data_IF_269142021163
#
_entry.id   IF_269142021163
#
_cell.length_a   1.000
_cell.length_b   1.000
_cell.length_c   1.000
_cell.angle_alpha   90.00
_cell.angle_beta   90.00
_cell.angle_gamma   90.00
#
_symmetry.space_group_name_H-M   'P 1'
#
loop_
_entity.id
_entity.type
_entity.pdbx_description
1 polymer ?
#
# COMPACT_ATOMS: atom_id res chain seq x y z
N UNK A 1 14.46 -18.67 11.22
CA UNK A 1 13.81 -18.20 9.88
C UNK A 1 13.89 -18.84 8.28
N UNK A 2 14.93 -20.33 8.30
CA UNK A 2 14.93 -21.04 7.56
C UNK A 2 13.94 -21.86 7.15
N UNK A 3 13.13 -22.68 8.17
CA UNK A 3 12.03 -23.47 8.49
C UNK A 3 10.53 -22.84 7.66
N UNK A 4 10.69 -21.44 7.84
CA UNK A 4 9.64 -20.81 7.26
C UNK A 4 9.55 -20.41 5.86
N UNK A 5 10.93 -19.99 5.98
CA UNK A 5 11.36 -19.73 4.24
C UNK A 5 10.83 -20.68 3.67
N UNK A 6 11.13 -21.99 3.84
CA UNK A 6 10.83 -23.31 2.64
C UNK A 6 9.30 -23.14 2.60
N UNK A 7 8.68 -22.92 3.53
CA UNK A 7 7.08 -23.27 3.68
C UNK A 7 6.58 -22.02 2.82
N UNK A 8 6.97 -21.05 2.87
CA UNK A 8 6.49 -19.53 2.06
C UNK A 8 6.98 -20.02 0.43
N UNK A 9 7.82 -20.58 0.53
CA UNK A 9 8.95 -21.14 -0.88
C UNK A 9 7.26 -21.61 -1.67
N UNK A 10 7.34 -22.61 -1.51
CA UNK A 10 6.36 -23.38 -1.63
C UNK A 10 4.66 -23.03 -1.93
N UNK A 11 4.64 -21.87 -1.05
CA UNK A 11 3.44 -21.17 -1.09
C UNK A 11 3.55 -20.46 -2.34
N UNK A 12 4.34 -19.25 -2.51
CA UNK A 12 5.00 -18.73 -3.67
C UNK A 12 4.74 -19.35 -4.56
N UNK A 13 5.71 -20.61 -4.85
CA UNK A 13 5.25 -21.26 -6.30
C UNK A 13 3.85 -21.48 -6.46
N UNK A 14 3.27 -22.08 -5.44
CA UNK A 14 1.98 -22.31 -5.71
C UNK A 14 0.88 -21.35 -6.63
N UNK A 15 1.36 -19.46 -5.73
CA UNK A 15 0.65 -19.01 -6.31
C UNK A 15 0.88 -18.51 -8.01
N UNK A 16 2.16 -18.85 -8.64
CA UNK A 16 2.92 -18.56 -9.49
C UNK A 16 2.44 -19.60 -10.49
N UNK A 17 2.13 -20.25 -10.34
CA UNK A 17 1.52 -22.09 -11.04
C UNK A 17 0.19 -21.89 -11.27
N UNK A 18 -0.80 -20.80 -10.03
CA UNK A 18 -2.04 -21.49 -9.98
C UNK A 18 -2.79 -19.77 -10.87
N UNK A 19 -2.27 -18.93 -10.52
CA UNK A 19 -2.73 -17.40 -10.70
C UNK A 19 -1.90 -16.29 -11.63
N UNK A 20 -0.93 -16.91 -12.40
CA UNK A 20 -0.50 -16.34 -13.61
C UNK A 20 -0.27 -17.33 -14.86
N UNK A 21 -1.70 -17.63 -14.85
CA UNK A 21 -2.09 -18.77 -15.98
C UNK A 21 -1.45 -18.66 -17.16
N UNK A 22 -0.86 -17.13 -17.73
CA UNK A 22 -0.01 -17.24 -18.79
C UNK A 22 0.85 -16.92 -18.73
N UNK A 23 1.70 -16.68 -17.73
CA UNK A 23 3.05 -16.86 -17.45
C UNK A 23 3.64 -15.25 -17.70
N UNK A 24 2.84 -14.14 -17.75
CA UNK A 24 3.17 -12.92 -17.90
C UNK A 24 3.38 -12.05 -16.77
N UNK A 25 3.29 -13.12 -15.56
CA UNK A 25 3.86 -12.11 -14.29
C UNK A 25 3.10 -11.05 -13.65
N UNK A 26 1.53 -11.43 -14.43
CA UNK A 26 0.19 -10.97 -13.74
C UNK A 26 -0.87 -11.78 -13.21
N UNK A 27 -1.13 -11.51 -11.94
CA UNK A 27 -1.84 -12.44 -11.02
C UNK A 27 -3.54 -12.04 -11.52
N UNK A 28 -3.77 -13.22 -11.48
CA UNK A 28 -5.41 -13.12 -11.91
C UNK A 28 -6.08 -14.05 -10.74
N UNK A 29 -7.61 -13.70 -10.00
CA UNK A 29 -8.24 -14.54 -10.16
C UNK A 29 -8.57 -14.86 -8.31
N UNK A 30 -9.70 -14.87 -7.37
CA UNK A 30 -9.74 -14.82 -6.13
C UNK A 30 -9.72 -14.05 -5.46
N UNK A 31 -9.85 -14.55 -3.77
CA UNK A 31 -10.56 -13.78 -2.87
C UNK A 31 -9.43 -13.18 -1.96
N UNK A 32 -8.99 -11.93 -2.31
CA UNK A 32 -8.14 -11.34 -2.20
C UNK A 32 -8.48 -10.68 -0.31
N UNK A 33 -9.28 -10.63 -0.02
CA UNK A 33 -10.02 -10.14 1.11
C UNK A 33 -10.47 -9.00 1.47
N UNK A 34 -10.74 -8.10 -0.16
CA UNK A 34 -11.18 -7.15 -0.49
C UNK A 34 -12.82 -7.03 -0.88
N UNK A 35 -13.54 -7.74 0.00
CA UNK A 35 -14.62 -8.55 -0.42
C UNK A 35 -15.40 -7.69 -1.88
N UNK A 36 -16.34 -6.50 -1.50
CA UNK A 36 -16.75 -5.63 -2.37
C UNK A 36 -15.97 -4.53 -3.16
N UNK A 37 -14.81 -4.57 -2.90
CA UNK A 37 -14.10 -3.54 -3.60
C UNK A 37 -14.18 -3.20 -5.00
N UNK A 38 -14.51 -4.08 -5.68
CA UNK A 38 -14.83 -4.03 -7.20
C UNK A 38 -16.11 -4.09 -7.23
N UNK A 39 -16.42 -3.95 -9.07
CA UNK A 39 -17.81 -3.39 -9.12
C UNK A 39 -18.75 -5.00 -9.46
N UNK A 40 -17.86 -5.78 -9.35
CA UNK A 40 -18.73 -7.37 -9.39
C UNK A 40 -17.64 -8.08 -8.81
N UNK A 41 -18.25 -9.33 -8.56
CA UNK A 41 -17.31 -10.80 -7.95
C UNK A 41 -16.18 -11.02 -8.58
N UNK A 42 -14.75 -10.53 -8.37
CA UNK A 42 -13.96 -11.06 -8.97
C UNK A 42 -13.65 -12.68 -8.69
N UNK A 43 -14.16 -13.29 -8.22
CA UNK A 43 -13.66 -14.59 -8.25
C UNK A 43 -15.14 -15.76 -8.95
N UNK A 44 -15.71 -14.77 -9.38
CA UNK A 44 -16.69 -15.06 -10.44
C UNK A 44 -16.43 -14.85 -11.84
N UNK A 45 -16.76 -16.35 -13.06
CA UNK A 45 -15.97 -15.94 -14.39
C UNK A 45 -17.24 -14.89 -14.49
N UNK A 46 -16.83 -14.08 -15.44
CA UNK A 46 -17.34 -12.94 -16.08
C UNK A 46 -18.38 -13.34 -16.99
N UNK A 47 -19.51 -12.81 -17.16
CA UNK A 47 -20.67 -13.17 -17.87
C UNK A 47 -20.41 -13.36 -19.50
N UNK A 48 -19.53 -12.04 -20.03
CA UNK A 48 -19.42 -12.02 -21.37
C UNK A 48 -18.02 -13.19 -22.04
N UNK A 49 -17.68 -13.84 -20.94
CA UNK A 49 -16.22 -14.58 -20.95
C UNK A 49 -14.99 -13.47 -20.98
N UNK A 50 -13.85 -13.73 -20.56
CA UNK A 50 -12.74 -13.04 -20.92
C UNK A 50 -12.27 -13.29 -19.26
N UNK A 51 -11.22 -12.59 -18.84
CA UNK A 51 -10.65 -12.54 -17.54
C UNK A 51 -9.90 -11.12 -16.87
N UNK A 52 -9.97 -10.92 -16.09
CA UNK A 52 -9.47 -9.91 -14.92
C UNK A 52 -8.24 -9.79 -14.77
N UNK A 53 -6.97 -8.97 -15.07
CA UNK A 53 -5.31 -8.41 -13.97
C UNK A 53 -6.00 -7.35 -13.69
N UNK A 54 -5.61 -8.32 -12.55
CA UNK A 54 -5.85 -7.66 -11.15
C UNK A 54 -4.29 -6.80 -10.37
N UNK A 55 -4.32 -5.29 -10.31
CA UNK A 55 -3.69 -4.32 -9.28
C UNK A 55 -3.16 -4.99 -8.46
N UNK A 56 -4.29 -5.13 -7.52
CA UNK A 56 -4.19 -5.51 -6.47
C UNK A 56 -3.38 -6.93 -5.67
N UNK A 57 -4.02 -8.10 -6.76
CA UNK A 57 -3.30 -9.19 -6.81
C UNK A 57 -1.73 -9.42 -7.31
N UNK A 58 -1.56 -8.44 -8.35
CA UNK A 58 -0.09 -8.65 -8.90
C UNK A 58 0.89 -7.43 -8.17
N UNK A 59 0.30 -6.76 -7.12
CA UNK A 59 1.08 -5.94 -6.28
C UNK A 59 1.29 -6.99 -4.64
N UNK A 60 0.34 -7.69 -4.35
CA UNK A 60 0.63 -8.27 -3.44
C UNK A 60 1.42 -9.48 -3.68
N UNK A 61 1.93 -9.85 -4.88
CA UNK A 61 2.97 -10.75 -5.15
C UNK A 61 4.48 -10.33 -5.25
N UNK A 62 3.96 -8.91 -5.79
CA UNK A 62 5.12 -8.32 -5.65
C UNK A 62 5.98 -7.99 -4.46
N UNK A 63 5.16 -7.86 -3.36
CA UNK A 63 5.73 -7.27 -2.38
C UNK A 63 6.13 -8.75 -1.38
N UNK A 64 5.11 -10.03 -1.76
CA UNK A 64 5.78 -11.29 -1.23
C UNK A 64 7.30 -11.42 -1.92
N UNK A 65 7.52 -10.98 -3.53
CA UNK A 65 9.14 -11.93 -3.48
C UNK A 65 9.62 -10.84 -3.07
N UNK A 66 9.63 -9.33 -2.45
CA UNK A 66 10.37 -8.61 -1.66
C UNK A 66 10.56 -9.69 -0.56
N UNK A 67 9.44 -9.37 0.70
CA UNK A 67 9.77 -10.13 1.63
C UNK A 67 10.65 -10.95 1.36
N UNK A 68 10.37 -12.54 0.61
CA UNK A 68 11.25 -13.36 -0.12
C UNK A 68 12.62 -12.92 -0.25
N UNK A 69 12.78 -11.48 -1.12
CA UNK A 69 14.01 -11.62 -0.89
C UNK A 69 14.74 -11.29 0.03
N UNK A 70 14.19 -10.29 0.93
CA UNK A 70 14.44 -10.03 2.20
C UNK A 70 15.24 -11.05 3.13
N UNK A 71 13.82 -12.37 3.08
CA UNK A 71 14.27 -13.50 4.41
C UNK A 71 15.64 -14.04 3.32
N UNK A 72 15.76 -14.18 2.25
CA UNK A 72 17.10 -14.94 1.35
C UNK A 72 18.29 -14.33 1.88
N UNK A 73 18.26 -12.94 1.55
CA UNK A 73 19.29 -11.66 1.78
C UNK A 73 19.93 -11.99 3.68
N UNK A 74 18.62 -12.18 4.61
CA UNK A 74 19.01 -12.34 5.62
C UNK A 74 19.56 -13.64 5.84
N UNK A 75 19.44 -14.52 5.24
CA UNK A 75 19.84 -16.33 5.54
C UNK A 75 21.23 -16.41 4.76
N UNK A 76 21.70 -15.75 3.65
CA UNK A 76 23.10 -15.80 3.06
C UNK A 76 23.93 -15.20 4.05
N UNK A 77 23.69 -13.96 4.72
CA UNK A 77 24.83 -13.86 6.21
C UNK A 77 25.47 -15.20 6.74
N UNK A 78 24.70 -16.08 7.09
CA UNK A 78 25.24 -17.08 7.71
C UNK A 78 25.37 -18.72 6.44
N UNK A 79 24.68 -18.41 5.08
CA UNK A 79 24.36 -19.56 4.09
C UNK A 79 24.68 -19.57 2.77
N UNK A 80 25.60 -19.02 2.28
CA UNK A 80 25.82 -18.07 0.77
C UNK A 80 24.92 -18.40 -0.27
N UNK A 81 24.66 -20.50 0.11
CA UNK A 81 23.34 -21.25 -1.15
C UNK A 81 21.82 -19.91 -1.04
N UNK A 82 22.18 -18.92 0.07
CA UNK A 82 20.69 -18.42 -0.33
C UNK A 82 20.87 -17.18 -0.99
N UNK A 83 21.94 -17.00 -1.51
CA UNK A 83 22.52 -15.76 -2.96
C UNK A 83 21.83 -15.88 -4.02
N UNK A 84 21.89 -17.29 -4.12
CA UNK A 84 21.05 -17.42 -5.60
C UNK A 84 19.87 -18.10 -5.69
N UNK A 85 19.24 -18.10 -4.38
CA UNK A 85 17.66 -17.97 -3.65
C UNK A 85 17.31 -16.07 -3.54
N UNK A 86 18.04 -15.22 -3.37
CA UNK A 86 17.52 -14.01 -3.17
C UNK A 86 18.17 -13.77 -5.26
N UNK A 87 18.72 -14.13 -5.74
CA UNK A 87 18.84 -13.03 -6.96
C UNK A 87 17.19 -13.99 -7.53
N UNK A 88 16.62 -15.11 -7.59
CA UNK A 88 15.53 -15.62 -8.21
C UNK A 88 14.79 -15.07 -7.92
N UNK A 89 14.42 -14.09 -6.37
CA UNK A 89 13.38 -13.37 -6.13
C UNK A 89 13.64 -11.80 -6.35
N UNK A 90 14.86 -11.55 -6.81
CA UNK A 90 14.95 -10.14 -7.23
C UNK A 90 14.93 -9.99 -8.99
N UNK A 91 15.04 -11.30 -9.91
CA UNK A 91 14.47 -10.97 -10.84
C UNK A 91 13.03 -11.00 -11.03
N UNK A 92 12.44 -12.22 -10.32
CA UNK A 92 10.69 -12.35 -10.53
C UNK A 92 10.01 -11.04 -9.76
N UNK A 93 10.91 -9.92 -8.90
CA UNK A 93 9.95 -8.93 -8.58
C UNK A 93 10.17 -7.55 -9.73
N UNK A 94 11.69 -7.87 -10.64
CA UNK A 94 11.38 -7.05 -11.57
C UNK A 94 11.08 -7.30 -13.04
N UNK A 95 10.78 -8.53 -12.89
CA UNK A 95 9.59 -8.90 -14.06
C UNK A 95 8.27 -8.66 -13.72
N UNK A 96 7.99 -8.80 -12.41
CA UNK A 96 6.64 -8.20 -11.91
C UNK A 96 6.36 -6.50 -12.48
N UNK A 97 7.42 -6.30 -11.82
CA UNK A 97 7.26 -4.50 -12.00
C UNK A 97 7.51 -4.01 -12.81
N UNK A 98 8.03 -4.65 -14.19
CA UNK A 98 8.17 -4.23 -15.57
C UNK A 98 6.79 -4.71 -16.21
N UNK A 99 6.07 -5.63 -15.95
CA UNK A 99 4.74 -5.79 -16.25
C UNK A 99 3.75 -5.33 -15.89
N UNK A 100 3.58 -5.05 -14.56
CA UNK A 100 3.04 -3.55 -14.34
C UNK A 100 2.93 -2.15 -14.59
N UNK A 101 4.00 -1.88 -15.35
CA UNK A 101 4.06 -0.71 -15.46
C UNK A 101 3.98 -0.41 -17.33
N UNK A 102 4.67 -1.47 -17.42
CA UNK A 102 4.59 -1.51 -19.11
C UNK A 102 4.35 -3.05 -19.44
N UNK A 103 3.64 -3.01 -20.96
CA UNK A 103 3.56 -4.37 -21.59
C UNK A 103 4.15 -4.29 -23.01
N UNK A 104 4.37 -3.18 -23.29
CA UNK A 104 5.26 -2.62 -24.53
C UNK A 104 4.20 -2.14 -25.76
N UNK A 105 3.98 -2.41 -26.88
CA UNK A 105 2.88 -1.57 -28.04
C UNK A 105 2.01 -2.54 -28.00
N UNK A 106 1.70 -3.42 -27.62
CA UNK A 106 0.92 -4.59 -27.51
C UNK A 106 -0.64 -5.01 -26.80
N UNK A 107 -0.57 -3.96 -25.42
CA UNK A 107 -1.73 -4.15 -24.72
C UNK A 107 -1.54 -2.77 -23.43
N UNK A 108 -3.04 -3.01 -22.76
CA UNK A 108 -3.07 -1.76 -21.54
C UNK A 108 -2.33 -2.66 -20.37
N UNK A 109 -1.23 -1.48 -20.15
CA UNK A 109 -0.88 -1.95 -18.75
C UNK A 109 -1.95 -1.28 -17.50
N UNK A 110 -1.45 -2.27 -16.15
CA UNK A 110 -2.31 -1.97 -15.52
C UNK A 110 -1.77 -0.39 -14.75
N UNK A 111 -0.68 -0.01 -14.90
CA UNK A 111 -0.41 1.49 -14.71
C UNK A 111 -1.21 2.49 -15.82
N UNK A 112 -1.93 3.46 -15.60
CA UNK A 112 -3.01 4.21 -16.50
C UNK A 112 -1.97 5.82 -16.32
N UNK A 113 -1.45 5.90 -17.82
CA UNK A 113 -0.65 7.14 -18.02
C UNK A 113 -0.87 8.72 -17.87
N UNK A 114 -2.36 7.99 -18.07
CA UNK A 114 -3.19 9.42 -18.46
C UNK A 114 -3.51 9.87 -17.08
N UNK A 115 -4.26 9.28 -16.54
CA UNK A 115 -4.61 9.22 -15.24
C UNK A 115 -3.19 9.28 -14.09
N UNK A 116 -2.72 8.79 -14.08
CA UNK A 116 -1.65 8.89 -13.19
C UNK A 116 -1.33 7.74 -11.86
N UNK A 117 -2.45 6.36 -12.24
CA UNK A 117 -2.80 5.77 -11.42
C UNK A 117 -2.89 4.46 -12.01
N UNK A 118 -2.92 3.38 -10.51
CA UNK A 118 -3.22 1.65 -10.86
C UNK A 118 -4.34 1.19 -11.10
N UNK A 119 -5.28 0.63 -12.10
CA UNK A 119 -6.14 0.01 -12.19
C UNK A 119 -6.06 -1.68 -12.32
N UNK A 120 -7.31 -2.03 -12.34
CA UNK A 120 -7.56 -3.61 -12.61
C UNK A 120 -7.82 -3.33 -14.50
N UNK A 121 -7.32 -4.65 -14.89
CA UNK A 121 -7.40 -4.28 -16.57
C UNK A 121 -8.51 -5.52 -17.24
N UNK A 122 -9.92 -5.13 -17.12
CA UNK A 122 -10.82 -6.44 -18.17
C UNK A 122 -10.57 -6.60 -19.42
N UNK A 123 -10.32 -8.00 -19.45
CA UNK A 123 -10.24 -8.04 -20.67
C UNK A 123 -11.45 -8.69 -21.79
N UNK A 124 -12.20 -8.21 -22.13
CA UNK A 124 -13.49 -8.64 -22.77
C UNK A 124 -13.23 -9.41 -24.31
N UNK A 125 -13.93 -10.25 -24.74
CA UNK A 125 -13.93 -11.22 -26.27
C UNK A 125 -14.40 -9.95 -26.86
N UNK A 126 -13.53 -9.38 -27.72
CA UNK A 126 -14.44 -8.59 -29.05
C UNK A 126 -14.74 -6.82 -28.12
N UNK A 127 -14.28 -6.77 -27.10
CA UNK A 127 -13.94 -5.36 -26.79
C UNK A 127 -13.06 -5.11 -26.18
N UNK A 128 -11.87 -5.73 -26.37
CA UNK A 128 -10.42 -5.53 -25.90
C UNK A 128 -10.11 -5.42 -24.32
N UNK A 129 -9.09 -4.63 -24.16
CA UNK A 129 -8.52 -4.26 -22.49
C UNK A 129 -9.09 -3.11 -21.95
N UNK A 130 -9.94 -3.11 -21.29
CA UNK A 130 -10.59 -1.48 -20.62
C UNK A 130 -10.51 -1.52 -19.06
N UNK A 131 -9.64 -0.48 -18.96
CA UNK A 131 -9.30 -0.14 -17.56
C UNK A 131 -10.53 -0.08 -16.51
N UNK A 132 -10.36 -0.38 -14.89
CA UNK A 132 -11.57 0.11 -14.49
C UNK A 132 -10.89 0.83 -13.69
N UNK A 133 -11.15 2.50 -14.10
CA UNK A 133 -10.92 3.33 -13.25
C UNK A 133 -12.37 3.54 -12.35
N UNK A 134 -11.92 3.11 -11.22
CA UNK A 134 -12.46 2.53 -9.69
C UNK A 134 -11.84 3.43 -8.86
N UNK A 135 -10.67 4.16 -8.98
CA UNK A 135 -9.76 4.69 -7.96
C UNK A 135 -10.47 4.50 -6.14
N UNK A 136 -9.81 3.36 -6.52
CA UNK A 136 -9.85 1.91 -4.97
C UNK A 136 -8.95 1.75 -4.71
N UNK A 137 -8.53 1.27 -3.29
CA UNK A 137 -7.42 0.84 -2.46
C UNK A 137 -6.41 -0.15 -3.93
N UNK A 138 -6.76 -0.69 -4.37
CA UNK A 138 -6.12 -1.39 -5.49
C UNK A 138 -5.38 -1.12 -6.27
N UNK A 139 -5.16 0.12 -6.48
CA UNK A 139 -4.17 1.26 -6.93
C UNK A 139 -3.56 1.85 -6.33
N UNK A 140 -3.48 1.75 -4.88
CA UNK A 140 -2.70 2.21 -3.85
C UNK A 140 -1.92 0.94 -3.43
N UNK A 141 -2.30 -0.19 -3.23
CA UNK A 141 -1.79 -1.44 -3.21
C UNK A 141 -0.33 -1.53 -3.98
N UNK A 142 0.22 -1.18 -4.83
CA UNK A 142 1.33 -0.64 -5.43
C UNK A 142 2.41 -0.40 -4.52
N UNK A 143 2.30 0.91 -4.23
CA UNK A 143 2.78 1.37 -3.00
C UNK A 143 3.55 0.34 -1.82
N UNK A 144 3.19 -1.00 -1.46
CA UNK A 144 3.22 -2.01 -0.81
C UNK A 144 4.62 -2.93 -1.16
N UNK A 145 4.67 -2.71 -2.22
CA UNK A 145 6.05 -3.54 -3.05
C UNK A 145 7.19 -2.35 -3.25
N UNK A 146 7.93 -2.12 -1.93
CA UNK A 146 8.54 -1.27 -1.93
C UNK A 146 9.93 -1.91 -0.67
N UNK A 147 11.45 -1.72 -1.17
CA UNK A 147 12.37 -2.05 -0.84
C UNK A 147 13.56 -1.33 -0.64
N UNK A 148 14.77 -1.31 0.16
CA UNK A 148 15.86 -1.11 -0.18
C UNK A 148 16.96 -1.59 0.09
N UNK A 149 18.00 -1.87 -1.09
CA UNK A 149 19.25 -2.13 -0.54
C UNK A 149 20.49 -1.56 -0.51
N UNK A 150 21.13 -1.95 1.02
CA UNK A 150 21.83 -1.15 1.66
C UNK A 150 23.28 -1.97 1.00
N UNK A 151 24.19 -0.75 1.11
CA UNK A 151 25.70 -1.29 0.10
C UNK A 151 26.17 -1.86 1.21
N UNK A 152 26.33 -2.05 2.25
CA UNK A 152 27.25 -2.74 3.13
C UNK A 152 26.77 -4.28 3.11
N UNK A 153 25.28 -5.08 2.71
CA UNK A 153 25.04 -5.92 1.87
C UNK A 153 25.47 -6.14 0.75
N UNK A 154 25.31 -5.30 -0.29
CA UNK A 154 25.49 -5.63 -1.42
C UNK A 154 27.56 -6.28 -1.34
N UNK A 155 27.96 -5.26 -0.74
CA UNK A 155 29.58 -5.75 -0.10
C UNK A 155 29.62 -7.15 0.15
N UNK A 156 29.05 -7.39 1.11
CA UNK A 156 28.99 -8.72 2.27
C UNK A 156 28.21 -10.15 1.20
N UNK A 157 27.48 -9.55 0.28
CA UNK A 157 26.75 -10.60 -0.45
C UNK A 157 27.07 -10.64 -1.91
N UNK A 158 28.34 -10.71 -2.44
CA UNK A 158 29.05 -10.23 -4.10
C UNK A 158 28.09 -11.12 -4.70
N UNK A 159 28.15 -12.18 -4.68
CA UNK A 159 27.34 -13.58 -6.04
C UNK A 159 26.12 -12.98 -6.56
N UNK A 160 25.47 -12.48 -4.96
CA UNK A 160 24.00 -12.07 -5.73
C UNK A 160 24.37 -10.80 -6.19
N UNK A 161 25.42 -9.56 -5.76
CA UNK A 161 25.84 -8.73 -6.35
C UNK A 161 25.87 -8.71 -7.65
N UNK A 162 26.86 -9.14 -8.09
CA UNK A 162 27.34 -9.82 -9.27
C UNK A 162 26.24 -10.31 -10.23
N UNK A 163 24.96 -11.25 -9.85
CA UNK A 163 23.98 -11.36 -10.69
C UNK A 163 22.79 -10.47 -10.98
N UNK A 164 22.57 -9.88 -10.17
CA UNK A 164 21.99 -8.54 -9.81
C UNK A 164 22.69 -7.40 -10.98
N UNK A 165 23.83 -7.11 -10.95
CA UNK A 165 24.71 -6.35 -11.63
C UNK A 165 24.91 -7.00 -13.49
N UNK A 166 24.94 -8.35 -13.66
CA UNK A 166 24.29 -8.72 -14.92
C UNK A 166 23.43 -8.54 -15.66
N UNK A 167 22.21 -8.71 -14.16
CA UNK A 167 20.97 -8.97 -15.17
C UNK A 167 20.71 -7.57 -15.48
N UNK A 168 21.15 -6.73 -14.83
CA UNK A 168 20.66 -4.99 -15.17
C UNK A 168 21.40 -4.63 -17.12
N UNK A 169 22.78 -4.90 -16.56
CA UNK A 169 23.55 -4.99 -17.88
C UNK A 169 22.86 -5.66 -19.18
N UNK A 170 22.74 -7.01 -19.04
CA UNK A 170 22.21 -7.56 -20.07
C UNK A 170 20.51 -7.85 -20.26
N UNK A 171 19.31 -7.30 -19.80
CA UNK A 171 18.45 -6.72 -19.55
C UNK A 171 17.74 -6.08 -19.49
N UNK A 172 18.36 -5.02 -20.65
CA UNK A 172 17.87 -3.69 -20.31
C UNK A 172 16.13 -3.01 -20.57
N UNK A 173 15.71 -3.85 -21.08
CA UNK A 173 14.27 -3.93 -21.59
C UNK A 173 13.55 -4.19 -20.35
N UNK A 174 14.01 -4.46 -19.08
CA UNK A 174 13.31 -4.88 -17.91
C UNK A 174 13.59 -3.86 -16.85
N UNK A 175 14.90 -3.03 -17.28
CA UNK A 175 15.54 -2.16 -15.97
C UNK A 175 16.05 -0.96 -16.49
N UNK A 176 15.65 -0.13 -17.55
CA UNK A 176 15.85 0.84 -18.27
C UNK A 176 14.43 1.60 -17.80
N UNK A 177 13.41 1.39 -17.66
CA UNK A 177 12.40 2.16 -17.11
C UNK A 177 12.20 2.00 -15.98
N UNK A 178 12.85 1.15 -15.11
CA UNK A 178 12.68 1.45 -13.39
C UNK A 178 13.89 2.39 -13.01
N UNK A 179 13.67 3.45 -13.03
CA UNK A 179 15.11 4.55 -12.30
C UNK A 179 15.92 4.33 -11.66
N UNK A 180 15.09 3.91 -10.48
CA UNK A 180 15.52 3.64 -9.33
C UNK A 180 16.57 2.43 -8.80
N UNK A 181 17.01 1.51 -10.21
CA UNK A 181 17.61 0.62 -9.74
C UNK A 181 19.30 0.87 -10.29
N UNK A 182 19.04 1.76 -10.88
CA UNK A 182 20.44 2.76 -11.60
C UNK A 182 20.98 3.98 -10.55
N UNK A 183 20.28 5.00 -9.61
CA UNK A 183 20.38 5.79 -9.23
C UNK A 183 20.35 5.62 -7.67
N UNK A 184 21.64 5.66 -6.79
CA UNK A 184 22.20 5.69 -5.81
C UNK A 184 21.09 6.78 -5.00
N UNK A 185 20.25 6.37 -4.31
CA UNK A 185 19.60 7.23 -3.29
C UNK A 185 20.53 7.42 -1.96
N UNK A 186 19.70 8.26 -1.06
CA UNK A 186 20.49 8.67 0.32
C UNK A 186 21.49 7.66 0.71
N UNK A 187 23.06 7.74 1.02
CA UNK A 187 23.83 6.92 1.55
C UNK A 187 24.04 5.83 0.62
N UNK A 188 23.96 5.91 -0.88
CA UNK A 188 23.90 4.90 -2.13
C UNK A 188 23.55 3.93 -2.06
N UNK A 189 22.11 3.72 -1.56
CA UNK A 189 21.12 2.75 -1.56
C UNK A 189 20.69 2.53 -2.70
N UNK A 190 19.79 1.19 -3.20
CA UNK A 190 19.26 1.13 -4.26
C UNK A 190 17.81 0.77 -4.00
N UNK A 191 16.69 1.51 -4.94
CA UNK A 191 15.02 1.60 -4.47
C UNK A 191 14.78 0.35 -5.16
N UNK A 192 13.92 -0.81 -4.29
CA UNK A 192 13.20 -1.67 -5.25
C UNK A 192 11.77 -1.52 -4.82
N UNK A 193 11.13 -1.13 -5.99
CA UNK A 193 9.89 -0.80 -6.15
C UNK A 193 9.05 -0.58 -7.12
N UNK A 194 8.21 -1.02 -7.44
CA UNK A 194 6.55 -0.58 -8.63
C UNK A 194 7.06 0.23 -8.87
N UNK A 195 6.81 1.45 -7.85
CA UNK A 195 6.51 2.95 -8.21
C UNK A 195 8.03 3.77 -8.22
N UNK A 196 7.91 4.31 -9.21
CA UNK A 196 9.65 5.16 -9.53
C UNK A 196 9.40 6.26 -8.18
N UNK A 197 9.71 7.47 -8.68
CA UNK A 197 9.71 9.16 -8.05
C UNK A 197 8.49 9.92 -8.11
N UNK A 198 8.51 9.44 -10.01
CA UNK A 198 7.83 10.33 -10.69
C UNK A 198 6.24 9.94 -10.59
N UNK A 199 5.52 9.01 -10.99
CA UNK A 199 4.89 7.95 -10.34
C UNK A 199 3.85 7.43 -9.04
N UNK A 200 5.19 7.94 -8.28
CA UNK A 200 4.92 7.86 -6.57
C UNK A 200 4.33 9.14 -6.43
N UNK A 201 4.80 10.41 -7.02
CA UNK A 201 4.08 11.80 -6.59
C UNK A 201 2.85 11.78 -7.37
N UNK A 202 2.33 11.22 -8.79
CA UNK A 202 1.02 10.92 -9.38
C UNK A 202 0.20 10.45 -8.28
N UNK A 203 0.50 9.24 -7.64
CA UNK A 203 -0.21 8.60 -6.50
C UNK A 203 -0.67 8.99 -5.61
N UNK A 204 0.47 9.85 -5.23
CA UNK A 204 0.28 10.50 -3.55
C UNK A 204 -0.91 11.66 -4.23
N UNK A 205 -0.75 12.01 -5.48
CA UNK A 205 -2.09 13.37 -5.59
C UNK A 205 -3.07 12.93 -4.93
N UNK A 206 -3.67 11.72 -6.04
CA UNK A 206 -5.11 11.13 -5.36
C UNK A 206 -5.29 10.41 -3.47
N UNK A 207 -3.74 10.25 -3.22
CA UNK A 207 -4.15 9.60 -1.82
C UNK A 207 -3.92 10.35 -0.92
N UNK A 208 -3.88 11.86 -0.97
CA UNK A 208 -3.65 12.81 -0.05
C UNK A 208 -4.30 14.32 -0.44
N UNK A 209 -5.45 13.64 -1.51
CA UNK A 209 -6.72 14.70 -1.74
C UNK A 209 -7.90 14.72 -0.69
N UNK A 210 -8.27 15.31 0.44
CA UNK A 210 -9.70 15.07 1.06
C UNK A 210 -10.68 15.20 0.20
N UNK A 211 -11.01 15.27 -0.89
CA UNK A 211 -12.34 15.22 -1.52
C UNK A 211 -11.97 13.59 -2.28
N UNK A 212 -10.87 12.84 -2.28
CA UNK A 212 -10.86 11.69 -2.68
C UNK A 212 -10.41 10.82 -1.40
N UNK A 213 -9.60 10.33 -1.56
CA UNK A 213 -8.62 9.53 -0.56
C UNK A 213 -8.60 9.88 1.35
N UNK A 214 -8.05 11.06 1.38
CA UNK A 214 -7.46 11.60 2.08
C UNK A 214 -9.07 11.93 3.56
N UNK A 215 -8.89 11.04 4.36
CA UNK A 215 -10.44 10.98 5.43
C UNK A 215 -9.55 12.32 6.65
N UNK A 216 -10.04 12.82 7.38
CA UNK A 216 -10.27 13.31 8.87
C UNK A 216 -9.03 12.01 9.81
N UNK A 217 -9.87 11.37 9.22
CA UNK A 217 -9.48 9.71 10.31
C UNK A 217 -8.89 8.74 9.76
N UNK A 218 -7.97 8.61 8.23
CA UNK A 218 -6.98 8.05 7.60
C UNK A 218 -7.33 8.21 5.86
N UNK A 219 -6.70 7.10 5.45
CA UNK A 219 -6.82 6.99 4.14
C UNK A 219 -8.35 5.83 3.58
N UNK A 220 -9.21 5.98 2.63
CA UNK A 220 -10.35 5.38 2.70
C UNK A 220 -9.97 4.29 1.44
N UNK A 221 -11.06 3.19 1.55
CA UNK A 221 -11.00 2.29 1.05
C UNK A 221 -10.81 2.40 -0.66
N UNK A 222 -12.22 3.83 -1.11
CA UNK A 222 -12.18 4.14 -1.74
C UNK A 222 -12.79 5.53 -2.14
N UNK A 223 -12.10 6.30 -3.66
CA UNK A 223 -12.23 7.44 -3.92
C UNK A 223 -13.76 8.58 -3.39
N UNK A 224 -13.74 9.41 -2.05
CA UNK A 224 -14.86 9.92 -2.33
C UNK A 224 -15.63 10.68 -3.67
N UNK A 225 -14.65 10.59 -4.30
CA UNK A 225 -14.84 11.33 -5.96
C UNK A 225 -16.19 10.45 -6.72
N UNK A 226 -16.22 9.21 -5.90
CA UNK A 226 -17.70 8.30 -7.06
C UNK A 226 -18.47 8.79 -5.90
N UNK A 227 -18.67 9.82 -4.98
CA UNK A 227 -19.66 9.81 -4.15
C UNK A 227 -20.57 10.88 -5.46
N UNK A 228 -20.12 11.60 -6.09
CA UNK A 228 -20.73 12.59 -7.22
C UNK A 228 -20.68 12.09 -8.28
N UNK A 229 -19.67 11.05 -8.29
CA UNK A 229 -19.63 10.30 -10.12
C UNK A 229 -19.44 8.95 -10.15
N UNK A 230 -20.51 7.83 -9.86
CA UNK A 230 -20.53 6.48 -9.95
C UNK A 230 -19.88 6.04 -10.96
N UNK A 231 -18.92 5.39 -10.60
CA UNK A 231 -17.99 4.37 -11.67
C UNK A 231 -19.40 3.06 -12.24
N UNK A 232 -19.21 3.36 -13.40
CA UNK A 232 -20.40 2.13 -14.33
C UNK A 232 -19.67 1.54 -15.43
N UNK A 233 -20.21 0.44 -14.77
CA UNK A 233 -19.33 -0.70 -16.60
C UNK A 233 -20.38 -1.72 -17.15
N UNK A 234 -21.09 -1.42 -17.97
CA UNK A 234 -22.42 -2.12 -18.74
C UNK A 234 -21.14 -3.42 -19.44
N UNK A 235 -21.94 -4.40 -19.14
CA UNK A 235 -21.46 -5.59 -19.88
C UNK A 235 -22.70 -6.64 -20.06
N UNK A 236 -22.46 -6.44 -21.54
CA UNK A 236 -23.93 -6.72 -22.22
C UNK A 236 -25.35 -6.48 -21.71
N UNK A 237 -26.54 -6.52 -21.16
CA UNK A 237 -27.67 -5.98 -20.49
C UNK A 237 -27.47 -5.26 -18.99
N UNK A 238 -26.14 -5.94 -18.41
CA UNK A 238 -26.32 -5.71 -16.96
C UNK A 238 -25.14 -4.40 -17.01
N UNK A 239 -25.79 -3.41 -15.64
CA UNK A 239 -25.16 -2.43 -15.33
C UNK A 239 -24.46 -2.96 -14.01
N UNK A 240 -23.46 -2.64 -14.03
CA UNK A 240 -22.36 -2.79 -13.05
C UNK A 240 -21.65 -1.45 -12.59
N UNK A 241 -22.44 -1.30 -10.77
CA UNK A 241 -21.60 0.07 -10.43
C UNK A 241 -21.03 -0.21 -9.05
N UNK A 242 -20.02 0.71 -8.94
CA UNK A 242 -19.39 1.23 -7.97
C UNK A 242 -19.93 2.85 -7.62
N UNK A 243 -19.75 2.93 -6.24
CA UNK A 243 -20.46 4.22 -5.40
C UNK A 243 -19.41 4.52 -4.09
N UNK A 244 -19.14 5.59 -3.29
CA UNK A 244 -18.90 5.94 -2.45
C UNK A 244 -19.91 5.39 -1.34
N UNK A 245 -19.25 4.91 -0.33
CA UNK A 245 -20.13 4.05 0.68
C UNK A 245 -19.51 4.18 2.14
N UNK A 246 -19.48 5.50 2.96
CA UNK A 246 -18.50 5.83 3.85
C UNK A 246 -18.38 4.73 5.05
N UNK A 247 -19.58 4.18 5.55
CA UNK A 247 -20.11 2.41 6.53
C UNK A 247 -20.18 1.59 6.07
N UNK A 248 -21.29 1.26 6.74
CA UNK A 248 -22.48 -0.29 6.45
C UNK A 248 -22.27 -0.17 4.48
N UNK A 249 -22.44 -1.60 4.30
CA UNK A 249 -22.56 -1.41 2.69
C UNK A 249 -24.08 -1.80 2.49
N UNK A 250 -24.33 -0.59 1.44
CA UNK A 250 -26.14 -0.77 0.82
C UNK A 250 -26.24 -1.82 -0.21
N UNK A 251 -24.95 -3.12 -0.59
CA UNK A 251 -25.51 -3.85 -1.45
C UNK A 251 -24.87 -5.49 -0.55
N UNK A 252 -25.95 -6.62 -1.13
CA UNK A 252 -25.72 -8.20 -0.66
C UNK A 252 -24.85 -8.18 -0.58
N UNK A 253 -23.80 -7.63 -1.68
CA UNK A 253 -22.68 -8.22 -2.12
C UNK A 253 -21.32 -8.96 -1.26
N UNK A 254 -21.90 -10.62 -1.03
CA UNK A 254 -20.33 -11.09 0.00
C UNK A 254 -21.06 -11.32 1.45
N UNK A 255 -22.73 -11.09 1.13
CA UNK A 255 -23.27 -11.05 2.98
C UNK A 255 -23.89 -10.01 3.66
N UNK A 256 -23.01 -8.73 2.66
CA UNK A 256 -23.32 -7.14 3.25
C UNK A 256 -22.15 -6.81 4.51
N UNK A 257 -22.10 -7.78 4.87
CA UNK A 257 -21.11 -7.72 6.48
C UNK A 257 -20.08 -6.90 6.46
N UNK A 258 -19.13 -6.54 5.70
CA UNK A 258 -17.77 -6.23 5.68
C UNK A 258 -18.03 -5.25 4.22
N UNK A 259 -17.73 -3.77 4.32
CA UNK A 259 -17.66 -2.75 3.17
C UNK A 259 -16.21 -2.31 3.12
N UNK A 260 -15.47 -2.08 1.28
CA UNK A 260 -14.50 -1.89 0.89
C UNK A 260 -14.78 -0.66 0.31
N UNK A 261 -16.05 -0.10 0.45
CA UNK A 261 -16.16 0.83 -0.93
C UNK A 261 -16.52 2.12 -0.18
N UNK A 262 -15.28 2.37 0.83
CA UNK A 262 -15.66 3.78 1.54
C UNK A 262 -14.98 3.82 2.77
N UNK A 263 -14.97 2.49 3.30
CA UNK A 263 -14.55 2.78 5.03
C UNK A 263 -13.25 2.88 5.19
N UNK A 264 -12.62 3.33 6.17
CA UNK A 264 -11.33 3.01 6.77
C UNK A 264 -11.04 1.80 7.19
N UNK A 265 -9.95 1.21 7.01
CA UNK A 265 -8.98 0.01 7.20
C UNK A 265 -7.54 -0.04 7.50
N UNK A 266 -7.43 -0.35 8.77
CA UNK A 266 -5.73 -0.28 9.89
C UNK A 266 -5.30 -1.15 8.94
N UNK A 267 -5.34 -2.31 8.94
CA UNK A 267 -3.89 -3.22 8.08
C UNK A 267 -3.72 -2.80 6.61
N UNK A 268 -4.38 -2.03 5.86
CA UNK A 268 -3.90 -1.07 4.89
C UNK A 268 -3.57 0.19 4.92
N UNK A 269 -3.80 0.76 5.89
CA UNK A 269 -3.68 1.76 6.42
C UNK A 269 -2.05 2.13 6.90
N UNK A 270 -1.95 0.94 7.90
CA UNK A 270 -0.42 0.60 8.28
C UNK A 270 0.21 0.59 7.26
N UNK A 271 -0.17 -0.67 6.25
CA UNK A 271 1.19 -0.90 4.85
C UNK A 271 1.19 0.94 4.56
N UNK A 272 0.29 1.52 4.24
CA UNK A 272 0.91 2.94 3.41
C UNK A 272 1.64 3.38 4.15
N UNK A 273 1.60 3.33 5.88
CA UNK A 273 2.43 3.98 6.80
C UNK A 273 4.17 3.64 6.03
N UNK A 274 4.53 1.91 7.02
CA UNK A 274 5.46 1.75 6.54
C UNK A 274 5.96 1.69 4.93
N UNK A 275 5.49 1.68 4.28
CA UNK A 275 5.77 1.82 2.80
C UNK A 275 6.15 3.26 2.29
N UNK A 276 5.65 4.36 2.54
CA UNK A 276 6.05 5.34 2.79
C UNK A 276 7.34 6.08 3.90
N UNK A 277 7.31 5.45 4.53
CA UNK A 277 8.69 5.47 5.66
C UNK A 277 9.90 5.09 4.76
N UNK A 278 9.35 3.38 3.96
CA UNK A 278 10.48 3.16 3.24
C UNK A 278 11.12 3.71 1.80
N UNK A 279 10.07 4.61 1.33
CA UNK A 279 10.59 5.50 0.19
C UNK A 279 10.95 6.37 0.73
N UNK A 280 10.76 7.15 1.88
CA UNK A 280 11.44 8.39 2.37
C UNK A 280 12.93 7.78 2.91
N UNK A 281 13.08 6.72 3.27
CA UNK A 281 14.57 6.17 3.72
C UNK A 281 15.37 6.44 2.75
N UNK A 282 15.18 6.33 1.00
CA UNK A 282 15.53 5.99 0.41
C UNK A 282 15.36 7.65 -0.43
N UNK A 283 14.38 8.54 -0.61
CA UNK A 283 14.42 9.64 -1.05
C UNK A 283 14.82 10.82 -0.41
N UNK A 284 14.78 10.90 0.79
CA UNK A 284 15.38 11.64 2.21
C UNK A 284 14.68 13.07 2.07
N UNK A 285 15.17 13.83 2.68
CA UNK A 285 14.20 15.32 2.72
C UNK A 285 13.86 16.42 1.60
N UNK A 286 14.44 15.96 0.22
CA UNK A 286 14.53 17.09 -0.75
C UNK A 286 13.27 16.66 -1.47
N UNK A 287 12.84 15.12 -1.28
CA UNK A 287 11.47 14.93 -1.60
C UNK A 287 10.64 15.05 -0.97
N UNK A 288 9.56 15.79 -1.50
CA UNK A 288 8.44 16.78 -0.85
C UNK A 288 7.12 16.20 -1.76
N UNK A 289 6.15 16.47 -1.28
CA UNK A 289 4.36 16.08 -2.26
C UNK A 289 3.55 16.96 -1.11
N UNK A 290 3.07 17.58 -1.73
CA UNK A 290 1.34 18.17 -1.46
C UNK A 290 0.66 17.58 -0.21
N UNK A 291 0.59 17.91 0.97
CA UNK A 291 -0.23 16.67 2.01
C UNK A 291 -0.89 18.21 2.83
N UNK A 292 -2.27 18.28 2.92
CA UNK A 292 -3.75 17.53 1.66
C UNK A 292 -2.86 18.27 0.18
N UNK A 293 -3.37 17.33 -0.56
CA UNK A 293 -3.34 17.86 -2.21
C UNK A 293 -4.45 19.38 -2.00
N UNK A 294 -3.80 20.41 -2.55
CA UNK A 294 -4.02 21.74 -3.33
C UNK A 294 -4.05 22.65 -1.74
N UNK A 295 -3.17 21.61 -0.47
CA UNK A 295 -2.86 23.44 0.53
C UNK A 295 -1.91 23.81 0.18
N UNK A 296 -1.13 23.78 -0.83
CA UNK A 296 0.16 24.77 -0.75
C UNK A 296 0.89 23.73 -0.16
N UNK A 297 0.78 23.09 0.87
CA UNK A 297 1.49 22.51 2.09
C UNK A 297 2.50 21.20 1.60
N UNK A 298 3.91 21.56 1.59
CA UNK A 298 4.57 20.46 1.06
C UNK A 298 5.40 19.99 2.20
N UNK A 299 5.13 18.60 2.24
CA UNK A 299 5.92 17.83 3.43
C UNK A 299 6.91 16.59 2.75
N UNK A 300 7.89 15.73 3.76
CA UNK A 300 8.43 14.57 3.44
C UNK A 300 7.58 13.36 3.74
N UNK A 301 8.47 12.45 2.95
CA UNK A 301 7.48 11.45 2.98
C UNK A 301 7.03 10.73 4.47
N UNK A 302 7.74 11.05 5.26
CA UNK A 302 8.25 10.41 6.64
C UNK A 302 7.20 11.63 7.00
N UNK A 303 6.80 12.59 6.88
CA UNK A 303 5.86 13.66 7.93
C UNK A 303 4.55 13.55 6.95
N UNK A 304 4.04 13.07 5.62
CA UNK A 304 2.65 12.34 5.33
C UNK A 304 2.45 11.48 6.35
N UNK A 305 3.91 10.38 6.43
CA UNK A 305 3.31 8.55 7.17
C UNK A 305 3.12 9.21 8.50
N UNK A 306 3.26 10.59 9.18
CA UNK A 306 2.81 10.64 10.56
C UNK A 306 1.47 11.29 10.35
N UNK A 307 1.24 12.17 9.23
CA UNK A 307 -0.09 12.44 9.14
C UNK A 307 -0.93 11.85 8.99
N UNK A 308 -0.84 10.74 8.29
CA UNK A 308 -1.67 9.88 7.86
C UNK A 308 -1.93 8.71 9.50
N UNK A 309 -0.42 8.68 10.26
CA UNK A 309 -1.09 7.89 11.56
C UNK A 309 -1.60 8.58 12.60
N UNK A 310 -1.35 10.09 13.15
CA UNK A 310 -2.15 11.39 13.82
C UNK A 310 -3.73 11.04 13.29
N UNK A 311 -4.36 11.17 11.97
CA UNK A 311 -5.43 10.74 11.75
C UNK A 311 -6.31 9.72 12.05
N UNK A 312 -5.43 8.26 12.01
CA UNK A 312 -5.94 7.34 12.64
C UNK A 312 -6.24 7.24 13.61
N UNK A 313 -5.01 7.64 14.85
CA UNK A 313 -4.86 7.54 16.28
C UNK A 313 -6.14 8.56 16.63
N UNK A 314 -6.34 9.63 15.90
CA UNK A 314 -7.48 10.55 16.11
C UNK A 314 -8.69 9.62 16.59
N UNK A 315 -8.80 8.48 15.68
CA UNK A 315 -10.27 7.98 15.74
C UNK A 315 -10.40 7.71 17.14
N UNK A 316 -9.71 7.88 17.82
CA UNK A 316 -9.57 6.83 19.87
C UNK A 316 -8.79 7.45 20.43
N UNK A 317 -8.77 8.98 20.07
CA UNK A 317 -8.31 9.74 21.25
C UNK A 317 -10.14 11.30 20.79
N UNK A 318 -10.00 12.20 22.42
CA UNK A 318 -11.15 13.12 22.59
C UNK A 318 -10.61 14.07 21.59
N UNK A 319 -11.34 14.58 20.74
CA UNK A 319 -11.21 16.06 20.41
C UNK A 319 -11.56 17.13 21.16
N UNK A 320 -10.83 18.57 20.77
CA UNK A 320 -11.50 19.57 21.30
C UNK A 320 -12.43 19.78 22.36
N UNK A 321 -13.70 18.93 21.71
CA UNK A 321 -15.32 19.05 22.45
C UNK A 321 -15.57 17.55 23.50
N UNK A 322 -14.28 17.13 23.40
CA UNK A 322 -13.96 15.69 24.60
C UNK A 322 -14.97 14.57 23.79
N UNK A 323 -15.40 14.35 22.72
CA UNK A 323 -16.13 13.63 21.86
C UNK A 323 -14.88 12.83 20.80
N UNK A 324 -14.83 11.31 21.18
CA UNK A 324 -14.08 10.48 20.70
C UNK A 324 -14.82 10.00 19.19
N UNK A 325 -14.36 10.05 18.44
CA UNK A 325 -15.31 9.55 16.90
C UNK A 325 -15.52 8.10 16.65
N UNK A 326 -14.67 7.08 17.21
CA UNK A 326 -15.01 5.58 17.29
C UNK A 326 -16.63 5.07 18.30
N UNK A 327 -16.64 5.77 19.05
CA UNK A 327 -18.33 6.18 19.80
C UNK A 327 -19.35 6.33 19.15
N UNK A 328 -18.76 7.13 18.23
CA UNK A 328 -20.01 8.25 17.05
C UNK A 328 -20.99 8.58 17.90
N UNK A 329 -22.40 8.67 17.53
CA UNK A 329 -23.66 9.45 18.37
C UNK A 329 -24.04 9.01 19.90
N UNK A 330 -23.25 7.68 20.37
CA UNK A 330 -23.37 7.22 21.00
C UNK A 330 -23.36 7.61 22.59
N UNK A 331 -24.35 8.50 23.19
CA UNK A 331 -24.49 9.15 24.61
C UNK A 331 -23.74 8.70 25.27
N UNK A 332 -24.20 7.32 25.73
CA UNK A 332 -23.86 6.30 26.78
C UNK A 332 -22.24 5.96 26.57
N UNK A 333 -21.55 6.13 25.22
CA UNK A 333 -20.08 5.97 25.36
C UNK A 333 -19.51 7.39 25.10
N UNK A 334 -20.17 8.35 24.91
CA UNK A 334 -19.49 9.31 25.09
C UNK A 334 -19.30 9.88 26.49
N UNK A 335 -20.21 9.55 27.29
CA UNK A 335 -20.49 10.90 28.58
C UNK A 335 -20.64 10.20 29.66
N UNK A 336 -20.83 8.73 29.92
CA UNK A 336 -20.94 7.85 30.93
C UNK A 336 -19.94 7.32 31.63
N UNK A 337 -19.17 8.11 32.82
CA UNK A 337 -18.27 8.22 33.93
C UNK A 337 -17.93 6.62 33.85
N UNK A 338 -18.32 5.29 33.77
CA UNK A 338 -18.30 4.13 33.51
C UNK A 338 -17.85 3.67 32.12
N UNK A 339 -18.30 4.33 31.07
CA UNK A 339 -18.49 3.44 29.61
C UNK A 339 -17.22 4.43 28.95
N UNK A 340 -17.12 5.97 29.20
CA UNK A 340 -16.47 6.68 27.94
C UNK A 340 -14.94 6.18 27.99
N UNK A 341 -14.54 5.44 28.85
CA UNK A 341 -12.93 5.61 28.50
C UNK A 341 -12.99 3.67 28.12
N UNK A 342 -14.31 2.77 28.17
CA UNK A 342 -14.27 1.54 27.57
C UNK A 342 -13.68 1.80 25.81
N UNK A 343 -12.56 1.67 25.04
CA UNK A 343 -12.38 2.25 24.11
C UNK A 343 -12.68 0.75 23.08
N UNK A 344 -13.58 0.67 22.22
CA UNK A 344 -13.74 -0.54 21.35
C UNK A 344 -12.96 -0.82 20.59
N UNK A 345 -12.48 -2.01 19.83
CA UNK A 345 -11.85 -1.92 18.53
C UNK A 345 -12.70 -2.60 17.06
N UNK A 346 -12.95 -1.85 16.38
CA UNK A 346 -14.05 -2.16 15.31
C UNK A 346 -13.05 -3.00 13.85
N UNK A 347 -14.03 -3.57 13.26
CA UNK A 347 -13.30 -4.03 11.95
C UNK A 347 -12.80 -3.12 10.83
N UNK A 348 -13.81 -1.94 11.04
CA UNK A 348 -13.47 -0.80 10.17
C UNK A 348 -14.08 0.52 10.54
N UNK A 349 -13.88 1.60 10.21
CA UNK A 349 -14.28 2.97 10.41
C UNK A 349 -14.85 3.72 9.44
N UNK A 350 -15.50 4.27 10.04
CA UNK A 350 -16.39 5.41 8.78
C UNK A 350 -15.58 6.17 7.84
N UNK A 351 -15.66 6.36 6.31
CA UNK A 351 -14.46 6.84 6.16
C UNK A 351 -15.08 8.38 6.33
N UNK A 352 -15.73 9.18 6.47
CA UNK A 352 -16.14 10.43 6.80
C UNK A 352 -16.42 11.16 8.32
N UNK A 353 -16.68 10.12 9.37
CA UNK A 353 -16.79 10.44 10.47
C UNK A 353 -15.81 10.18 11.68
N UNK A 354 -15.29 9.01 11.42
CA UNK A 354 -14.62 7.89 12.02
C UNK A 354 -15.00 7.00 13.16
N UNK A 355 -16.65 6.69 13.35
CA UNK A 355 -16.75 5.79 13.92
C UNK A 355 -16.88 4.42 13.62
N UNK A 356 -16.84 3.76 14.54
CA UNK A 356 -16.73 2.08 14.64
C UNK A 356 -17.42 1.49 13.80
N UNK A 357 -17.35 0.71 12.57
CA UNK A 357 -18.72 -0.29 12.16
C UNK A 357 -17.93 -1.95 12.07
N UNK A 358 -19.03 -2.76 12.35
CA UNK A 358 -18.74 -4.02 11.96
C UNK A 358 -18.43 -4.86 13.38
N UNK A 359 -18.11 -5.86 13.62
CA UNK A 359 -17.44 -6.37 14.68
C UNK A 359 -16.77 -5.53 15.96
N UNK A 360 -17.18 -4.94 16.76
CA UNK A 360 -16.09 -4.09 17.98
C UNK A 360 -15.69 -4.76 18.59
N UNK A 361 -14.72 -5.82 19.34
CA UNK A 361 -13.94 -6.65 19.66
C UNK A 361 -12.35 -6.97 18.69
N UNK A 362 -12.75 -6.64 17.16
CA UNK A 362 -11.49 -6.56 17.10
C UNK A 362 -10.27 -5.81 17.41
N UNK A 363 -9.65 -6.56 18.56
CA UNK A 363 -8.00 -6.09 18.61
C UNK A 363 -7.42 -7.13 17.76
N UNK A 364 -7.71 -7.63 16.43
CA UNK A 364 -7.06 -8.28 15.58
C UNK A 364 -6.16 -7.18 15.11
N UNK A 365 -6.49 -6.79 13.67
CA UNK A 365 -6.13 -5.89 12.71
C UNK A 365 -5.63 -4.53 13.29
N UNK A 366 -6.72 -3.94 14.02
CA UNK A 366 -7.05 -2.39 14.49
C UNK A 366 -6.24 -2.65 15.97
N UNK A 367 -5.69 -3.76 16.56
CA UNK A 367 -4.63 -3.47 16.90
C UNK A 367 -3.30 -2.87 17.23
N UNK A 368 -2.88 -2.40 15.25
CA UNK A 368 -1.70 -1.96 15.37
C UNK A 368 -1.97 -0.41 15.76
N UNK A 369 -2.86 0.18 15.80
CA UNK A 369 -3.31 1.10 16.12
C UNK A 369 -1.92 1.66 17.34
N UNK A 370 -1.45 0.64 18.52
CA UNK A 370 -0.57 0.92 18.89
C UNK A 370 1.03 1.06 18.73
N UNK A 371 0.95 0.65 17.58
CA UNK A 371 2.11 0.68 17.39
C UNK A 371 2.48 2.42 16.47
N UNK A 372 1.49 2.33 15.73
CA UNK A 372 1.36 3.78 15.69
C UNK A 372 1.61 5.25 16.21
N UNK A 373 0.61 5.14 17.30
CA UNK A 373 0.89 5.96 19.00
C UNK A 373 1.85 5.79 19.02
N UNK A 374 2.93 4.81 19.65
CA UNK A 374 4.46 4.73 19.81
C UNK A 374 5.24 5.13 19.15
N UNK A 375 5.24 4.93 17.26
CA UNK A 375 5.83 5.85 16.81
C UNK A 375 6.20 7.27 16.48
N UNK A 376 4.46 7.30 16.82
CA UNK A 376 4.47 9.14 16.78
C UNK A 376 4.53 9.92 18.09
N UNK A 377 4.57 9.24 19.19
CA UNK A 377 5.01 9.87 20.29
C UNK A 377 6.62 9.55 20.80
N UNK A 378 7.01 8.52 20.54
CA UNK A 378 8.70 8.63 20.66
C UNK A 378 9.99 9.45 19.57
N UNK A 379 9.19 9.82 18.72
CA UNK A 379 9.70 11.14 17.61
C UNK A 379 9.77 11.80 18.24
N UNK A 380 8.66 12.67 18.61
CA UNK A 380 8.48 13.92 19.50
C UNK A 380 9.17 14.14 20.66
N UNK A 381 9.71 13.30 21.43
CA UNK A 381 10.51 12.94 22.62
C UNK A 381 12.44 13.42 21.47
N UNK A 382 11.84 12.71 20.51
CA UNK A 382 13.67 12.74 20.19
C UNK A 382 13.63 14.17 19.04
N UNK A 383 12.95 14.45 19.03
CA UNK A 383 13.49 16.17 18.04
C UNK A 383 13.34 16.58 19.19
N UNK A 384 12.43 16.81 20.32
CA UNK A 384 12.43 17.87 21.50
C UNK A 384 14.31 17.49 22.39
N UNK A 385 14.45 16.29 22.56
CA UNK A 385 15.72 16.33 23.18
C UNK A 385 16.41 16.69 21.74
N UNK A 386 16.79 16.73 20.61
CA UNK A 386 17.76 17.25 19.57
C UNK A 386 18.09 19.12 19.58
N UNK A 387 16.65 19.64 20.47
CA UNK A 387 16.57 20.84 20.31
C UNK A 387 17.42 21.16 21.86
N UNK A 388 17.14 20.74 22.52
CA UNK A 388 18.17 21.26 23.64
C UNK A 388 19.63 20.95 23.52
N UNK A 389 19.83 19.77 22.94
CA UNK A 389 21.91 19.46 23.38
C UNK A 389 22.42 21.13 21.83
N UNK A 390 21.82 21.48 20.88
CA UNK A 390 22.61 22.86 21.09
C UNK A 390 23.11 23.64 21.58
N UNK A 391 22.88 24.07 22.54
CA UNK A 391 22.37 25.14 23.72
C UNK A 391 23.62 24.99 24.81
N UNK A 392 24.77 24.24 24.68
CA UNK A 392 25.69 24.13 25.65
C UNK A 392 27.02 24.74 25.28
N UNK A 393 27.62 25.36 25.04
CA UNK A 393 28.48 25.81 24.88
C UNK A 393 29.17 25.53 26.02
N UNK A 394 30.08 24.49 26.67
CA UNK A 394 31.01 24.26 27.60
C UNK A 394 32.55 25.19 27.35
N UNK A 395 32.35 26.24 28.07
CA UNK A 395 33.30 26.82 28.71
C UNK A 395 34.68 26.28 28.89
N UNK A 396 36.00 26.06 28.11
CA UNK A 396 37.16 26.09 28.32
C UNK A 396 37.06 26.12 29.78
N UNK A 397 37.84 25.84 31.19
CA UNK A 397 38.90 26.16 32.19
C UNK A 397 39.93 25.03 32.47
N UNK A 398 41.20 24.84 32.16
CA UNK A 398 42.43 23.73 32.66
C UNK A 398 43.46 23.82 32.03
#
# INVERSE_FOLDING_TARGET
LKRVFHKLMLNFTWWVNRKDAEGKNIFQGGFLGLDNIGVFDRSAPLPTGGHIEQSDGTSWMAMYCLNMLAMALELAYEDPAYEDVASKFWEHFTQISYAMNNRGEDGVSLWNDEDGFFYDVLHIPNMGEVPMKTRSMVGLIPLYAVDTLEPELLRRLPAFKRRMDWFIANRPGYTERQACMFTPGMGERRLISILDGDKLRRVLRYMLDENEFLSPYGIRAVSKYHKDHPYTLRLGDTEHRLEYEPGESTSGLFGGNSNWRGPIWFPVNFLIVESLQKFHHYLGEEYKVECPTGSGNFLTLWEVAQEISRRLASIFLRNAGGVRPVHGASEKFQEDGHWKDLILFYEYFHGDDGRGVGASHQTGWTGVVAKLLQQSGEREALSVTSTFDDGLTVAQKG
#
